data_IF_718573074653
#
_entry.id   IF_718573074653
#
_cell.length_a   1.000
_cell.length_b   1.000
_cell.length_c   1.000
_cell.angle_alpha   90.00
_cell.angle_beta   90.00
_cell.angle_gamma   90.00
#
_symmetry.space_group_name_H-M   'P 1'
#
loop_
_entity.id
_entity.type
_entity.pdbx_description
1 polymer ?
#
# COMPACT_ATOMS: atom_id res chain seq x y z
N UNK A 1 -11.77 -10.44 -5.77
CA UNK A 1 -11.61 -9.27 -6.83
C UNK A 1 -12.91 -8.85 -7.65
N UNK A 2 -13.54 -7.60 -7.95
CA UNK A 2 -14.31 -7.47 -8.89
C UNK A 2 -13.70 -7.01 -9.90
N UNK A 3 -14.56 -6.85 -11.14
CA UNK A 3 -13.57 -6.10 -12.27
C UNK A 3 -13.26 -4.59 -12.00
N UNK A 4 -14.55 -4.25 -11.17
CA UNK A 4 -14.11 -2.78 -11.15
C UNK A 4 -12.52 -2.44 -9.80
N UNK A 5 -12.73 -3.18 -9.13
CA UNK A 5 -11.57 -3.68 -8.23
C UNK A 5 -10.16 -3.49 -9.08
N UNK A 6 -10.15 -4.54 -9.89
CA UNK A 6 -9.04 -4.88 -11.00
C UNK A 6 -8.66 -3.49 -11.52
N UNK A 7 -9.39 -2.33 -12.38
CA UNK A 7 -9.45 -1.43 -13.11
C UNK A 7 -9.35 -0.30 -12.18
N UNK A 8 -9.50 -0.16 -11.07
CA UNK A 8 -8.85 0.96 -9.91
C UNK A 8 -7.44 0.74 -9.71
N UNK A 9 -7.27 -0.46 -9.33
CA UNK A 9 -5.88 -1.06 -9.15
C UNK A 9 -4.87 -0.77 -10.44
N UNK A 10 -5.11 -0.80 -11.52
CA UNK A 10 -4.49 -0.64 -12.99
C UNK A 10 -4.79 0.82 -13.24
N UNK A 11 -5.54 1.56 -12.72
CA UNK A 11 -5.67 2.97 -12.37
C UNK A 11 -4.52 3.67 -11.82
N UNK A 12 -4.63 3.02 -10.49
CA UNK A 12 -3.59 3.60 -9.37
C UNK A 12 -1.98 3.13 -9.38
N UNK A 13 -1.66 1.93 -9.99
CA UNK A 13 -0.45 1.55 -10.68
C UNK A 13 0.16 2.62 -11.71
N UNK A 14 -0.62 2.83 -12.78
CA UNK A 14 -0.26 3.87 -13.72
C UNK A 14 0.01 5.19 -13.47
N UNK A 15 -0.48 5.06 -12.19
CA UNK A 15 -0.17 7.20 -12.02
C UNK A 15 0.80 6.90 -10.95
N UNK A 16 1.24 6.06 -10.50
CA UNK A 16 2.72 6.12 -9.39
C UNK A 16 3.80 4.87 -9.75
N UNK A 17 5.14 5.59 -9.41
CA UNK A 17 6.03 5.10 -9.56
C UNK A 17 6.11 3.77 -8.09
N UNK A 18 6.52 2.63 -7.81
CA UNK A 18 6.68 2.00 -6.94
C UNK A 18 8.40 1.60 -6.71
N UNK A 19 8.68 1.65 -5.93
CA UNK A 19 10.28 1.41 -5.57
C UNK A 19 10.31 -0.26 -5.32
N UNK A 20 9.37 -0.68 -5.34
CA UNK A 20 9.83 -2.12 -5.29
C UNK A 20 9.17 -3.09 -6.56
N UNK A 21 8.77 -2.54 -7.92
CA UNK A 21 8.13 -3.14 -8.87
C UNK A 21 6.69 -3.43 -8.98
N UNK A 22 5.76 -3.01 -7.79
CA UNK A 22 4.43 -3.33 -7.38
C UNK A 22 4.54 -4.84 -7.55
N UNK A 23 5.86 -5.68 -6.73
CA UNK A 23 5.63 -7.10 -6.04
C UNK A 23 4.47 -6.93 -5.52
N UNK A 24 3.42 -6.62 -4.85
CA UNK A 24 2.49 -6.81 -4.08
C UNK A 24 1.19 -6.78 -5.03
N UNK A 25 1.13 -6.41 -6.28
CA UNK A 25 0.50 -6.80 -7.56
C UNK A 25 0.41 -8.16 -7.79
N UNK A 26 1.72 -9.08 -7.68
CA UNK A 26 2.24 -10.42 -7.54
C UNK A 26 0.99 -11.25 -6.92
N UNK A 27 1.17 -12.46 -8.04
CA UNK A 27 0.37 -13.58 -6.62
C UNK A 27 -0.82 -13.21 -6.34
N UNK A 28 -1.71 -12.41 -6.80
CA UNK A 28 -2.92 -12.29 -6.10
C UNK A 28 -3.10 -11.25 -5.34
N UNK A 29 -2.12 -10.85 -4.49
CA UNK A 29 -2.05 -9.66 -3.34
C UNK A 29 -1.29 -10.68 -2.26
N UNK A 30 -1.52 -12.04 -2.28
CA UNK A 30 -0.28 -12.71 -1.37
C UNK A 30 1.18 -11.37 -0.31
N UNK A 31 1.81 -11.02 -1.76
CA UNK A 31 3.00 -10.85 -1.19
C UNK A 31 2.77 -9.10 -0.75
N UNK A 32 2.02 -8.73 0.35
CA UNK A 32 1.74 -7.09 0.30
C UNK A 32 3.05 -6.88 1.55
N UNK A 33 3.51 -5.48 1.38
CA UNK A 33 4.17 -4.51 2.06
C UNK A 33 3.61 -4.71 3.57
N UNK A 34 4.36 -4.80 4.79
CA UNK A 34 3.35 -5.16 6.21
C UNK A 34 2.90 -3.38 6.55
N UNK A 35 1.33 -3.73 6.66
CA UNK A 35 0.81 -2.37 7.18
C UNK A 35 0.17 -2.78 7.83
N UNK A 36 -0.44 -1.99 9.25
CA UNK A 36 -1.47 -1.96 9.83
C UNK A 36 -2.46 -0.92 9.68
N UNK A 37 -3.79 -1.30 9.89
CA UNK A 37 -4.56 0.02 10.46
C UNK A 37 -4.39 0.38 11.71
N UNK A 38 -4.61 1.73 11.40
CA UNK A 38 -4.24 2.46 12.17
C UNK A 38 -5.40 4.06 12.73
N UNK A 39 -6.38 3.51 12.03
CA UNK A 39 -8.04 4.18 12.17
C UNK A 39 -8.00 5.76 11.70
N UNK A 40 -7.19 6.17 10.69
CA UNK A 40 -7.12 6.95 9.62
C UNK A 40 -7.22 6.72 8.09
N UNK A 41 -8.30 7.38 8.07
CA UNK A 41 -8.93 7.19 6.45
C UNK A 41 -7.70 6.47 5.46
N UNK A 42 -6.72 7.85 5.38
CA UNK A 42 -6.25 7.85 3.79
C UNK A 42 -4.53 7.05 4.32
N UNK A 43 -3.84 6.39 5.50
CA UNK A 43 -3.03 6.21 6.38
C UNK A 43 -2.76 4.61 6.28
N UNK A 44 -2.14 4.07 6.80
CA UNK A 44 -1.80 2.79 7.41
C UNK A 44 -0.96 2.93 8.01
N UNK A 45 -0.44 2.18 9.21
CA UNK A 45 1.31 2.03 9.79
C UNK A 45 1.84 1.49 9.27
N UNK A 46 3.33 1.82 8.55
CA UNK A 46 4.06 0.67 8.11
C UNK A 46 5.00 0.08 9.03
N UNK A 47 4.52 -1.40 8.35
CA UNK A 47 5.64 -2.39 9.59
C UNK A 47 6.47 -2.69 8.82
N UNK A 48 6.88 -2.53 7.63
CA UNK A 48 8.51 -2.90 6.93
C UNK A 48 9.24 -2.86 7.53
N UNK A 49 10.50 -3.86 7.79
CA UNK A 49 11.82 -3.48 8.07
C UNK A 49 12.32 -2.35 7.72
N UNK A 50 11.94 -1.94 6.82
CA UNK A 50 13.08 -1.09 6.15
C UNK A 50 12.15 -0.17 5.13
N UNK A 51 11.55 0.90 6.17
CA UNK A 51 10.21 2.07 5.62
C UNK A 51 11.23 3.38 4.81
N UNK A 52 12.36 3.47 5.26
CA UNK A 52 13.13 4.77 4.40
C UNK A 52 13.66 3.94 2.61
N UNK A 53 13.56 2.61 2.66
CA UNK A 53 13.53 2.12 0.87
C UNK A 53 12.36 2.37 0.44
N UNK A 54 10.97 2.98 1.04
CA UNK A 54 9.74 3.31 0.04
C UNK A 54 9.54 4.88 0.13
N UNK A 55 9.38 5.31 -0.93
CA UNK A 55 8.59 6.85 -1.39
C UNK A 55 7.43 6.99 -0.67
N UNK A 56 6.65 6.30 -0.44
CA UNK A 56 5.51 5.87 0.36
C UNK A 56 5.36 5.60 2.04
N UNK A 57 6.89 5.37 2.24
CA UNK A 57 6.94 6.05 4.04
C UNK A 57 6.75 6.98 4.28
N UNK A 58 6.05 7.57 5.46
CA UNK A 58 5.92 8.99 5.92
C UNK A 58 6.79 8.51 7.53
N UNK A 59 7.78 9.12 7.49
CA UNK A 59 8.39 9.35 8.89
C UNK A 59 7.36 9.77 10.11
N UNK A 60 6.73 9.93 11.40
CA UNK A 60 6.41 10.93 12.27
C UNK A 60 6.55 10.29 13.42
N UNK A 61 7.65 11.40 14.67
CA UNK A 61 7.29 10.91 15.66
C UNK A 61 8.45 9.30 15.45
N UNK A 62 8.24 8.54 16.42
CA UNK A 62 8.66 7.06 16.24
C UNK A 62 8.65 6.60 15.43
N UNK A 63 6.83 6.50 14.92
CA UNK A 63 6.47 5.33 13.57
C UNK A 63 7.18 6.12 12.40
N UNK A 64 6.05 5.07 11.63
CA UNK A 64 6.14 5.28 9.70
C UNK A 64 4.95 5.20 9.54
N UNK A 65 4.32 6.09 8.49
CA UNK A 65 2.87 5.37 8.07
C UNK A 65 2.93 5.29 6.78
N UNK A 66 2.25 4.57 5.96
CA UNK A 66 1.85 4.20 4.89
C UNK A 66 1.49 4.67 3.78
N UNK A 67 1.96 5.40 2.90
CA UNK A 67 0.96 6.51 2.09
C UNK A 67 0.66 5.96 0.73
N UNK A 68 0.93 4.68 0.34
CA UNK A 68 0.93 4.05 -0.98
C UNK A 68 -0.16 4.01 -1.08
N UNK A 69 -0.42 4.63 -2.75
CA UNK A 69 -2.18 4.26 -2.98
C UNK A 69 -2.70 3.18 -2.84
N UNK A 70 -1.83 2.19 -3.52
CA UNK A 70 -2.74 0.95 -3.71
C UNK A 70 -2.18 -0.42 -2.57
N UNK A 71 -1.42 -0.01 -1.45
CA UNK A 71 -2.07 -0.77 -0.22
C UNK A 71 -2.74 -0.18 0.39
N UNK A 72 -3.17 1.39 0.67
CA UNK A 72 -3.89 2.09 1.31
C UNK A 72 -5.31 1.50 0.92
N UNK A 73 -5.66 1.37 -0.51
CA UNK A 73 -6.58 0.67 -1.18
C UNK A 73 -6.76 -0.63 -0.98
N UNK A 74 -5.97 -1.40 -1.06
CA UNK A 74 -6.12 -3.13 -0.75
C UNK A 74 -6.68 -3.15 0.69
N UNK A 75 -6.29 -2.61 1.70
CA UNK A 75 -6.88 -2.59 3.45
C UNK A 75 -7.99 -2.18 3.62
N UNK A 76 -7.99 -1.03 3.12
CA UNK A 76 -9.42 -0.41 3.20
C UNK A 76 -10.58 -0.60 2.52
N UNK A 77 -10.35 -0.80 1.24
CA UNK A 77 -11.59 -1.15 0.54
C UNK A 77 -11.82 -2.49 -0.02
N UNK A 78 -10.61 -3.34 0.14
CA UNK A 78 -10.83 -5.08 -0.17
C UNK A 78 -10.37 -6.02 1.30
N UNK A 79 -10.09 -5.22 2.12
CA UNK A 79 -9.83 -5.87 3.18
C UNK A 79 -8.11 -7.17 3.34
N UNK A 80 -7.44 -5.94 2.46
CA UNK A 80 -6.16 -7.09 2.19
C UNK A 80 -5.01 -6.46 3.08
#
# INVERSE_FOLDING_TARGET
MRKEDRKKIDEIMAGMQCPKDFRCSEDGFEKLCKAGDCGLDKLLECLEVKPGDCSFALQFGYGHFCTCPLRVYLAKELGK
#
